data_IF_432276721491
#
_entry.id   IF_432276721491
#
_cell.length_a   1.000
_cell.length_b   1.000
_cell.length_c   1.000
_cell.angle_alpha   90.00
_cell.angle_beta   90.00
_cell.angle_gamma   90.00
#
_symmetry.space_group_name_H-M   'P 1'
#
loop_
_entity.id
_entity.type
_entity.pdbx_description
1 polymer ?
#
# COMPACT_ATOMS: atom_id res chain seq x y z
N UNK A 1 27.51 -14.18 20.78
CA UNK A 1 27.23 -13.09 19.66
C UNK A 1 27.10 -13.52 18.34
N UNK A 2 28.31 -13.49 17.46
CA UNK A 2 28.41 -14.04 15.98
C UNK A 2 27.03 -15.03 16.02
N UNK A 3 27.30 -16.42 16.27
CA UNK A 3 26.24 -17.21 16.08
C UNK A 3 24.68 -16.82 16.21
N UNK A 4 24.33 -16.28 17.52
CA UNK A 4 22.85 -16.18 17.22
C UNK A 4 22.75 -14.99 16.09
N UNK A 5 23.48 -14.05 15.76
CA UNK A 5 22.97 -13.25 14.51
C UNK A 5 23.15 -14.09 13.18
N UNK A 6 23.98 -15.43 13.19
CA UNK A 6 24.28 -15.92 11.87
C UNK A 6 22.43 -17.03 12.33
N UNK A 7 22.44 -17.24 13.48
CA UNK A 7 21.06 -17.93 13.30
C UNK A 7 19.74 -16.91 13.21
N UNK A 8 19.50 -15.96 12.98
CA UNK A 8 18.67 -15.10 13.04
C UNK A 8 18.80 -14.61 11.56
N UNK A 9 19.65 -14.75 10.66
CA UNK A 9 19.49 -14.54 9.41
C UNK A 9 19.21 -15.49 8.39
N UNK A 10 19.39 -16.54 9.18
CA UNK A 10 19.14 -17.88 8.59
C UNK A 10 17.26 -18.40 8.95
N UNK A 11 16.77 -17.62 9.76
CA UNK A 11 15.46 -17.47 9.90
C UNK A 11 14.74 -16.55 9.00
N UNK A 12 15.71 -15.62 8.42
CA UNK A 12 15.43 -14.75 7.43
C UNK A 12 14.62 -15.39 6.14
N UNK A 13 15.24 -16.47 5.66
CA UNK A 13 14.92 -17.32 4.82
C UNK A 13 14.05 -17.84 4.91
N UNK A 14 12.86 -17.91 6.24
CA UNK A 14 11.72 -18.26 6.15
C UNK A 14 10.20 -17.13 5.97
N UNK A 15 10.97 -15.68 5.25
CA UNK A 15 10.12 -15.10 5.22
C UNK A 15 10.57 -14.43 3.71
N UNK A 16 10.98 -15.89 2.87
CA UNK A 16 10.77 -15.26 1.34
C UNK A 16 11.92 -14.67 0.71
N UNK A 17 13.40 -14.45 1.88
CA UNK A 17 14.34 -14.14 1.58
C UNK A 17 15.52 -14.95 1.24
N UNK A 18 16.05 -14.95 -0.17
CA UNK A 18 16.92 -16.13 -0.46
C UNK A 18 18.40 -16.05 0.49
N UNK A 19 19.25 -17.13 1.20
CA UNK A 19 20.30 -17.39 1.71
C UNK A 19 21.44 -16.44 0.69
N UNK A 20 21.49 -16.54 -0.32
CA UNK A 20 22.36 -16.26 -0.98
C UNK A 20 22.27 -14.18 -1.04
N UNK A 21 21.31 -13.52 -1.16
CA UNK A 21 21.19 -12.38 -0.22
C UNK A 21 22.29 -11.71 0.95
N UNK A 22 23.00 -13.28 1.77
CA UNK A 22 23.44 -12.41 2.91
C UNK A 22 24.35 -13.21 3.03
N UNK A 23 24.89 -14.36 1.86
CA UNK A 23 26.11 -14.82 1.95
C UNK A 23 26.23 -15.86 3.09
N UNK A 24 25.16 -16.14 3.60
CA UNK A 24 25.45 -16.89 4.46
C UNK A 24 25.95 -18.43 4.84
N UNK A 25 26.15 -19.22 3.10
CA UNK A 25 26.99 -20.12 3.80
C UNK A 25 28.84 -19.22 3.99
N UNK A 26 29.35 -18.27 3.54
CA UNK A 26 30.56 -17.79 3.30
C UNK A 26 30.80 -17.46 5.30
N UNK A 27 29.44 -16.98 5.90
CA UNK A 27 29.56 -16.29 7.34
C UNK A 27 29.66 -17.55 8.20
N UNK A 28 28.64 -18.91 7.52
CA UNK A 28 29.01 -19.93 8.25
C UNK A 28 30.42 -20.52 8.69
N UNK A 29 30.73 -20.64 7.60
CA UNK A 29 32.56 -21.24 7.51
C UNK A 29 32.79 -20.46 8.45
N UNK A 30 33.36 -18.83 8.21
CA UNK A 30 33.94 -18.29 8.86
C UNK A 30 33.52 -18.00 10.83
N UNK A 31 32.39 -18.05 10.65
CA UNK A 31 32.06 -17.82 12.35
C UNK A 31 32.17 -19.00 12.77
N UNK A 32 32.22 -20.55 12.25
CA UNK A 32 32.76 -21.91 12.93
C UNK A 32 34.38 -21.56 12.95
N UNK A 33 35.15 -21.04 12.45
CA UNK A 33 36.55 -21.03 11.66
C UNK A 33 37.03 -20.22 13.18
N UNK A 34 36.10 -19.17 13.51
CA UNK A 34 36.78 -17.87 14.14
C UNK A 34 36.63 -18.47 15.61
N UNK A 35 35.21 -19.68 15.88
CA UNK A 35 35.23 -20.80 17.11
C UNK A 35 36.24 -21.70 17.36
N UNK A 36 37.21 -22.31 15.89
CA UNK A 36 38.45 -22.52 16.16
C UNK A 36 39.55 -22.63 16.52
N UNK A 37 39.58 -20.68 16.50
CA UNK A 37 40.64 -19.95 16.70
C UNK A 37 41.79 -20.29 15.70
N UNK A 38 40.82 -20.57 14.46
CA UNK A 38 41.77 -20.39 12.94
C UNK A 38 42.01 -19.04 12.45
N UNK A 39 41.02 -17.68 12.88
CA UNK A 39 41.22 -16.47 12.36
C UNK A 39 42.42 -15.41 13.00
N UNK A 40 42.85 -14.76 12.52
CA UNK A 40 44.23 -13.65 13.13
C UNK A 40 42.97 -12.72 13.51
N UNK A 41 43.31 -11.38 13.84
CA UNK A 41 42.83 -10.32 14.44
C UNK A 41 42.15 -9.81 13.34
N UNK A 42 42.75 -9.44 12.06
CA UNK A 42 42.34 -8.58 11.00
C UNK A 42 41.31 -9.59 10.00
N UNK A 43 41.22 -10.90 10.10
CA UNK A 43 40.39 -11.54 9.74
C UNK A 43 39.33 -11.78 10.52
N UNK A 44 39.49 -11.47 12.27
CA UNK A 44 38.07 -11.22 12.94
C UNK A 44 37.62 -9.75 12.96
N UNK A 45 38.08 -8.63 12.76
CA UNK A 45 37.63 -7.48 12.28
C UNK A 45 37.07 -7.53 10.60
N UNK A 46 36.94 -8.67 9.86
CA UNK A 46 36.46 -8.17 8.80
C UNK A 46 34.88 -8.82 8.80
N UNK A 47 35.33 -10.32 9.60
CA UNK A 47 34.29 -11.43 10.20
C UNK A 47 33.14 -9.88 10.68
N UNK A 48 33.85 -9.47 11.55
CA UNK A 48 32.31 -8.47 12.73
C UNK A 48 32.01 -7.46 11.62
N UNK A 49 32.98 -6.85 10.97
CA UNK A 49 32.07 -5.64 10.04
C UNK A 49 31.09 -6.96 9.00
N UNK A 50 31.25 -7.53 8.42
CA UNK A 50 30.42 -8.31 7.62
C UNK A 50 29.31 -8.65 8.02
N UNK A 51 29.29 -9.00 9.24
CA UNK A 51 28.09 -9.96 10.74
C UNK A 51 27.12 -8.40 10.19
N UNK A 52 28.13 -7.21 10.54
CA UNK A 52 27.45 -6.03 11.14
C UNK A 52 26.61 -5.47 10.06
N UNK A 53 27.08 -5.28 9.05
CA UNK A 53 26.78 -4.77 7.44
C UNK A 53 25.18 -6.00 7.22
N UNK A 54 25.27 -7.38 7.10
CA UNK A 54 24.49 -8.30 7.15
C UNK A 54 23.40 -7.99 7.66
N UNK A 55 23.75 -8.06 9.07
CA UNK A 55 22.21 -7.46 9.98
C UNK A 55 21.73 -6.06 9.34
N UNK A 56 22.14 -4.71 9.02
CA UNK A 56 21.88 -3.45 8.61
C UNK A 56 21.06 -3.96 7.12
N UNK A 57 21.57 -4.61 6.31
CA UNK A 57 20.78 -4.69 5.07
C UNK A 57 19.68 -6.02 5.76
N UNK A 58 19.79 -6.75 6.02
CA UNK A 58 18.49 -7.68 6.53
C UNK A 58 17.88 -6.97 7.53
N UNK A 59 17.77 -6.64 8.20
CA UNK A 59 17.15 -5.58 8.86
C UNK A 59 16.30 -4.21 7.54
N UNK A 60 17.11 -3.56 6.93
CA UNK A 60 16.14 -3.00 5.91
C UNK A 60 15.30 -3.75 5.05
N UNK A 61 15.97 -4.91 4.42
CA UNK A 61 15.45 -5.62 3.84
C UNK A 61 13.88 -6.28 4.29
N UNK A 62 13.77 -6.70 5.72
CA UNK A 62 13.03 -7.13 6.53
C UNK A 62 11.65 -5.61 6.72
N UNK A 63 12.36 -4.20 7.07
CA UNK A 63 11.58 -3.19 7.46
C UNK A 63 10.69 -2.80 6.15
N UNK A 64 11.31 -2.32 5.00
CA UNK A 64 10.81 -1.75 3.95
C UNK A 64 10.98 -2.76 2.59
N UNK A 65 11.22 -4.17 2.38
CA UNK A 65 11.17 -4.85 1.50
C UNK A 65 12.59 -4.70 1.06
N UNK A 66 12.66 -5.86 -0.05
CA UNK A 66 14.26 -6.12 -0.82
C UNK A 66 13.74 -4.86 -2.14
N UNK A 67 12.66 -4.21 -2.52
CA UNK A 67 12.50 -3.78 -3.77
C UNK A 67 11.89 -2.27 -3.15
N UNK A 68 12.39 -1.27 -3.48
CA UNK A 68 11.73 0.41 -3.50
C UNK A 68 10.84 0.54 -4.35
N UNK A 69 9.22 0.60 -4.13
CA UNK A 69 8.45 0.54 -4.45
C UNK A 69 8.47 1.75 -5.63
N UNK A 70 9.04 2.70 -5.95
CA UNK A 70 9.48 3.95 -6.49
C UNK A 70 10.21 3.08 -7.76
N UNK A 71 10.83 2.03 -7.51
CA UNK A 71 11.41 1.50 -8.59
C UNK A 71 10.69 0.71 -9.82
N UNK A 72 9.55 0.69 -9.44
CA UNK A 72 8.41 -0.67 -9.87
C UNK A 72 6.83 0.24 -10.43
N UNK A 73 6.73 0.95 -9.40
CA UNK A 73 5.34 1.93 -9.87
C UNK A 73 5.69 3.45 -9.73
N UNK A 74 5.35 4.48 -10.09
CA UNK A 74 4.75 5.88 -10.14
C UNK A 74 3.57 6.45 -9.04
N UNK A 75 3.13 5.38 -8.90
CA UNK A 75 1.56 5.08 -8.29
C UNK A 75 1.79 4.72 -5.97
N UNK A 76 3.37 4.70 -6.22
CA UNK A 76 3.41 4.34 -4.87
C UNK A 76 3.69 5.70 -3.74
N UNK A 77 3.02 6.03 -2.87
CA UNK A 77 3.08 7.41 -2.24
C UNK A 77 2.67 7.17 -0.76
N UNK A 78 2.93 5.87 -0.07
CA UNK A 78 3.35 5.73 1.24
C UNK A 78 4.40 6.38 1.75
N UNK A 79 4.13 7.49 2.74
CA UNK A 79 5.30 8.19 3.14
C UNK A 79 6.46 7.04 3.76
N UNK A 80 7.64 7.06 3.52
CA UNK A 80 8.86 5.97 4.35
C UNK A 80 9.29 6.66 5.41
N UNK A 81 9.26 5.53 6.50
CA UNK A 81 10.01 5.97 8.09
C UNK A 81 11.37 5.65 7.77
N UNK A 82 12.07 7.15 8.08
CA UNK A 82 13.36 6.72 8.62
C UNK A 82 14.01 5.83 9.70
N UNK A 83 14.39 4.65 9.52
CA UNK A 83 14.83 3.97 11.12
C UNK A 83 16.73 4.01 11.32
N UNK A 84 16.68 3.98 12.09
CA UNK A 84 18.35 3.98 13.21
C UNK A 84 18.78 2.54 13.38
N UNK A 85 18.80 1.77 11.96
CA UNK A 85 19.34 0.24 12.10
C UNK A 85 20.41 0.34 12.74
N UNK A 86 21.76 1.32 12.68
CA UNK A 86 22.79 0.87 13.52
C UNK A 86 22.19 1.30 15.27
N UNK A 87 21.93 2.13 15.37
CA UNK A 87 21.51 2.26 16.91
C UNK A 87 20.79 1.20 17.43
N UNK A 88 19.88 0.27 16.50
CA UNK A 88 18.97 -1.12 16.28
C UNK A 88 20.21 -2.11 16.85
N UNK A 89 21.33 -2.08 15.91
CA UNK A 89 22.23 -3.05 16.11
C UNK A 89 22.75 -3.05 17.68
N UNK A 90 23.51 -1.77 17.62
CA UNK A 90 23.90 -1.29 18.46
C UNK A 90 23.42 -2.00 20.26
N UNK A 91 22.05 -1.21 20.49
CA UNK A 91 21.12 -1.70 21.50
C UNK A 91 21.19 -3.11 21.35
N UNK A 92 20.96 -3.73 20.56
CA UNK A 92 20.60 -5.19 20.52
C UNK A 92 21.50 -6.14 21.10
N UNK A 93 23.09 -5.51 20.13
CA UNK A 93 24.06 -6.19 20.70
C UNK A 93 24.15 -5.77 22.44
N UNK A 94 24.37 -5.04 22.50
CA UNK A 94 24.14 -4.65 24.15
C UNK A 94 23.33 -5.45 25.01
N UNK A 95 22.24 -5.42 24.50
CA UNK A 95 21.08 -6.31 24.74
C UNK A 95 21.16 -7.91 25.26
N UNK A 96 21.86 -8.28 23.97
CA UNK A 96 22.22 -10.13 23.73
C UNK A 96 20.63 -10.24 23.08
N UNK A 97 19.81 -9.16 22.46
CA UNK A 97 18.48 -9.82 21.99
C UNK A 97 18.51 -9.43 20.15
N UNK A 98 19.50 -9.78 19.83
CA UNK A 98 19.63 -9.73 17.92
C UNK A 98 18.38 -10.28 17.46
N UNK A 99 18.15 -11.39 17.75
CA UNK A 99 17.03 -11.89 17.04
C UNK A 99 15.55 -11.54 17.02
N UNK A 100 14.96 -11.49 18.32
CA UNK A 100 13.91 -10.38 19.05
C UNK A 100 14.11 -8.91 18.09
N UNK A 101 15.10 -8.25 17.86
CA UNK A 101 15.36 -6.62 17.10
C UNK A 101 15.27 -6.89 16.06
N UNK A 102 15.22 -7.79 15.36
CA UNK A 102 14.60 -8.48 13.79
C UNK A 102 13.38 -9.23 13.64
N UNK A 103 13.02 -9.61 14.55
CA UNK A 103 11.36 -10.15 14.73
C UNK A 103 10.63 -9.21 15.13
N UNK A 104 11.05 -8.33 15.55
CA UNK A 104 10.54 -6.83 16.14
C UNK A 104 10.14 -6.06 14.35
N UNK A 105 11.12 -6.54 13.60
CA UNK A 105 10.95 -5.25 12.55
C UNK A 105 9.88 -6.16 11.57
N UNK A 106 9.73 -7.12 11.52
CA UNK A 106 8.85 -8.14 10.54
C UNK A 106 7.41 -7.67 10.76
N UNK A 107 6.45 -7.80 9.65
CA UNK A 107 5.27 -7.23 10.00
C UNK A 107 4.51 -8.21 10.77
N UNK A 108 3.18 -7.84 11.55
CA UNK A 108 3.29 -8.42 12.79
C UNK A 108 1.30 -8.94 12.28
N UNK A 109 1.32 -8.22 11.51
CA UNK A 109 -0.32 -9.08 11.09
C UNK A 109 -0.21 -10.41 10.64
N UNK A 110 -1.56 -10.85 10.90
CA UNK A 110 -1.78 -12.06 10.95
C UNK A 110 -1.98 -12.46 9.68
N UNK A 111 -2.51 -12.06 8.65
CA UNK A 111 -2.48 -12.14 6.89
C UNK A 111 -0.87 -12.24 6.24
N UNK A 112 0.15 -11.55 6.57
CA UNK A 112 1.39 -11.30 6.55
C UNK A 112 1.67 -13.07 6.53
N UNK A 113 1.80 -13.50 8.24
CA UNK A 113 2.25 -14.57 7.97
C UNK A 113 1.93 -15.68 7.57
N UNK A 114 0.62 -15.88 7.60
CA UNK A 114 -0.04 -16.80 7.17
C UNK A 114 0.08 -16.58 5.04
N UNK A 115 0.52 -15.51 4.80
CA UNK A 115 0.72 -15.41 3.52
C UNK A 115 2.11 -15.85 3.54
N UNK A 116 3.25 -15.91 4.18
CA UNK A 116 4.55 -16.17 4.41
C UNK A 116 4.54 -18.27 4.95
N UNK A 117 3.19 -18.63 5.06
CA UNK A 117 3.61 -19.73 5.50
C UNK A 117 3.58 -20.56 4.10
N UNK A 118 2.79 -20.10 2.80
CA UNK A 118 3.10 -20.84 1.73
C UNK A 118 4.27 -20.97 1.07
N UNK A 119 5.18 -19.88 1.17
CA UNK A 119 6.59 -20.14 1.29
C UNK A 119 7.11 -21.40 0.87
N UNK A 120 7.03 -22.19 2.17
CA UNK A 120 7.73 -23.72 2.13
C UNK A 120 7.40 -25.01 0.94
N UNK A 121 5.93 -24.70 -0.10
CA UNK A 121 5.13 -25.03 -0.97
C UNK A 121 5.49 -24.73 -1.76
N UNK A 122 5.57 -23.11 -2.21
CA UNK A 122 5.44 -22.80 -3.52
C UNK A 122 6.57 -22.45 -4.59
N UNK A 123 6.35 -22.46 -5.43
CA UNK A 123 7.53 -23.05 -6.57
C UNK A 123 7.62 -22.24 -7.47
N UNK A 124 8.20 -22.02 -8.52
CA UNK A 124 8.54 -21.65 -9.65
C UNK A 124 7.88 -19.85 -9.88
N UNK A 125 6.66 -19.28 -11.04
CA UNK A 125 6.10 -17.91 -10.58
C UNK A 125 5.64 -17.81 -9.28
N UNK A 126 4.75 -18.94 -8.84
CA UNK A 126 3.99 -18.94 -7.68
C UNK A 126 4.80 -18.64 -6.43
N UNK A 127 5.91 -18.65 -6.32
CA UNK A 127 6.96 -18.39 -5.17
C UNK A 127 7.57 -17.38 -5.50
N UNK A 128 7.47 -16.26 -6.96
CA UNK A 128 7.71 -15.35 -7.19
C UNK A 128 6.41 -14.33 -7.03
N UNK A 129 5.21 -14.79 -7.14
CA UNK A 129 4.84 -14.03 -6.97
C UNK A 129 3.98 -13.64 -5.46
N UNK A 130 4.32 -14.69 -4.79
CA UNK A 130 4.42 -14.70 -3.29
C UNK A 130 5.28 -13.73 -2.61
N UNK A 131 6.89 -14.07 -3.34
CA UNK A 131 7.67 -13.04 -2.61
C UNK A 131 7.44 -11.70 -2.60
N UNK A 132 7.00 -10.84 -4.26
CA UNK A 132 6.57 -9.89 -4.07
C UNK A 132 5.61 -9.38 -3.55
N UNK A 133 4.65 -10.34 -3.06
CA UNK A 133 3.18 -9.62 -2.20
C UNK A 133 3.54 -9.55 -0.90
N UNK A 134 4.60 -10.26 -0.51
CA UNK A 134 5.17 -10.51 0.88
C UNK A 134 5.84 -9.00 0.68
N UNK A 135 7.16 -8.62 -0.53
CA UNK A 135 7.83 -7.47 -0.22
C UNK A 135 6.56 -5.96 0.15
N UNK A 136 5.24 -6.16 -0.73
CA UNK A 136 4.29 -5.04 -0.81
C UNK A 136 3.94 -5.21 0.74
N UNK A 137 4.07 -5.70 1.49
CA UNK A 137 3.62 -6.09 3.17
C UNK A 137 4.21 -5.20 3.64
N UNK A 138 5.69 -5.51 3.06
CA UNK A 138 6.87 -4.41 4.05
C UNK A 138 7.05 -3.38 3.69
N UNK A 139 6.36 -2.51 2.33
CA UNK A 139 6.14 -1.27 2.14
C UNK A 139 5.65 -0.19 2.93
N UNK A 140 4.43 -1.02 4.17
CA UNK A 140 3.56 -0.41 4.63
C UNK A 140 4.37 0.04 5.87
N UNK A 141 3.63 1.06 6.40
CA UNK A 141 4.28 1.12 8.08
C UNK A 141 4.10 -0.03 8.80
N UNK A 142 4.85 -0.16 9.88
CA UNK A 142 4.96 -1.55 10.82
C UNK A 142 3.39 -1.52 11.58
N UNK A 143 3.28 -0.29 11.95
CA UNK A 143 2.20 -0.03 13.03
C UNK A 143 1.23 1.15 12.17
N UNK A 144 0.13 0.57 11.59
CA UNK A 144 -1.17 1.11 11.48
C UNK A 144 -1.94 1.87 12.45
N UNK A 145 -1.82 1.76 13.45
CA UNK A 145 -2.36 1.78 14.57
C UNK A 145 -3.48 0.75 15.02
N UNK A 146 -4.63 1.39 15.71
CA UNK A 146 -5.61 0.61 16.32
C UNK A 146 -6.56 0.15 15.94
N UNK A 147 -7.24 1.88 14.86
CA UNK A 147 -8.47 2.05 14.43
C UNK A 147 -7.75 2.83 13.29
N UNK A 148 -8.21 2.13 11.66
CA UNK A 148 -8.21 2.69 10.40
C UNK A 148 -8.97 2.07 9.43
N UNK A 149 -8.95 2.27 8.48
CA UNK A 149 -9.00 1.97 7.08
C UNK A 149 -8.45 1.78 6.07
N UNK A 150 -8.44 0.36 5.54
CA UNK A 150 -7.50 -0.32 5.07
C UNK A 150 -8.53 -0.94 3.53
N UNK A 151 -7.90 0.13 2.06
CA UNK A 151 -8.84 -0.13 0.86
C UNK A 151 -7.25 -1.15 0.46
N UNK A 152 -7.84 -1.85 0.25
CA UNK A 152 -7.75 -3.49 -0.56
C UNK A 152 -7.96 -2.85 -2.34
N UNK A 153 -6.73 -2.48 -2.75
CA UNK A 153 -7.61 -2.23 -4.06
C UNK A 153 -8.03 -3.08 -5.00
N UNK A 154 -6.80 -4.23 -5.16
CA UNK A 154 -7.22 -5.18 -6.28
C UNK A 154 -8.10 -6.57 -5.67
N UNK A 155 -8.62 -6.63 -4.49
CA UNK A 155 -9.61 -7.13 -4.14
C UNK A 155 -11.06 -6.11 -4.08
N UNK A 156 -10.84 -5.28 -4.81
CA UNK A 156 -11.92 -4.20 -4.57
C UNK A 156 -12.68 -4.50 -3.02
N UNK A 157 -12.10 -4.23 -1.96
CA UNK A 157 -12.43 -4.20 -0.39
C UNK A 157 -12.00 -3.03 -0.03
N UNK A 158 -12.83 -2.27 1.19
CA UNK A 158 -12.25 -1.78 2.46
C UNK A 158 -12.75 -2.32 3.65
N UNK A 159 -11.51 -2.58 4.05
CA UNK A 159 -12.02 -3.01 5.48
C UNK A 159 -11.90 -2.03 6.89
N UNK A 160 -12.74 -1.71 7.39
CA UNK A 160 -12.39 -1.15 8.69
C UNK A 160 -12.05 -2.04 10.04
N UNK A 161 -10.89 -1.85 10.43
CA UNK A 161 -10.30 -2.05 12.10
C UNK A 161 -10.40 -0.81 12.56
N UNK A 162 -10.55 -1.36 13.83
CA UNK A 162 -11.31 -0.94 15.38
C UNK A 162 -10.35 -1.36 16.45
N UNK A 163 -9.63 -0.89 17.39
CA UNK A 163 -9.22 -1.52 18.37
C UNK A 163 -8.48 -2.79 18.32
N UNK A 164 -7.73 -2.86 16.93
CA UNK A 164 -6.93 -3.77 16.82
C UNK A 164 -7.99 -4.86 15.93
N UNK A 165 -8.80 -4.83 16.08
CA UNK A 165 -10.35 -5.77 15.54
C UNK A 165 -10.95 -5.30 14.33
N UNK A 166 -10.88 -6.51 13.31
CA UNK A 166 -11.79 -5.97 12.24
C UNK A 166 -13.27 -5.89 11.78
N UNK A 167 -13.54 -4.62 12.04
CA UNK A 167 -15.10 -5.06 12.27
C UNK A 167 -15.94 -5.46 11.19
N UNK A 168 -15.55 -4.99 10.17
CA UNK A 168 -16.52 -5.12 8.62
C UNK A 168 -15.69 -5.03 7.37
N UNK A 169 -15.85 -5.54 6.59
CA UNK A 169 -15.48 -5.52 5.05
C UNK A 169 -17.02 -5.16 4.67
N UNK A 170 -16.08 -4.16 3.21
CA UNK A 170 -17.03 -3.58 2.05
C UNK A 170 -16.77 -3.79 0.81
N UNK A 171 -17.51 -4.45 -0.35
CA UNK A 171 -16.97 -3.43 -1.52
C UNK A 171 -16.77 -1.92 -1.94
N UNK A 172 -16.11 -2.43 -2.49
CA UNK A 172 -15.54 -0.79 -3.39
C UNK A 172 -15.66 -0.75 -4.72
N UNK A 173 -15.64 0.51 -5.40
CA UNK A 173 -15.30 0.60 -6.41
C UNK A 173 -14.32 1.54 -7.02
N UNK A 174 -12.92 1.15 -7.31
CA UNK A 174 -12.01 1.95 -7.87
C UNK A 174 -11.41 2.79 -9.09
N UNK A 175 -10.11 3.10 -9.57
CA UNK A 175 -10.05 3.54 -10.25
C UNK A 175 -9.96 2.37 -11.78
N UNK A 176 -10.52 3.12 -13.17
CA UNK A 176 -9.86 2.17 -13.99
C UNK A 176 -8.53 2.17 -14.00
N UNK A 177 -7.89 1.41 -15.20
CA UNK A 177 -6.34 1.20 -14.96
C UNK A 177 -5.93 2.66 -15.68
N UNK A 178 -6.26 3.18 -16.40
CA UNK A 178 -6.30 4.78 -17.14
C UNK A 178 -5.93 6.00 -16.01
N UNK A 179 -6.71 5.78 -15.20
CA UNK A 179 -7.02 6.70 -13.91
C UNK A 179 -7.04 6.24 -12.41
N UNK A 180 -6.34 5.20 -12.43
CA UNK A 180 -6.37 4.47 -11.48
C UNK A 180 -6.29 5.18 -10.13
N UNK A 181 -6.78 4.32 -8.77
CA UNK A 181 -6.14 4.80 -7.76
C UNK A 181 -4.90 4.73 -7.45
N UNK A 182 -3.97 5.28 -6.88
CA UNK A 182 -2.72 4.88 -6.26
C UNK A 182 -2.46 4.03 -4.96
N UNK A 183 -1.65 3.99 -4.73
CA UNK A 183 -1.37 3.36 -3.16
C UNK A 183 -0.62 4.32 -2.57
N UNK A 184 -1.59 5.15 -1.37
CA UNK A 184 -1.46 6.24 -0.37
C UNK A 184 -2.00 5.85 1.44
N UNK A 185 -1.40 6.85 2.11
CA UNK A 185 -1.66 6.53 3.32
C UNK A 185 -2.37 8.30 3.22
N UNK A 186 -3.54 8.46 3.86
CA UNK A 186 -3.62 9.64 4.74
C UNK A 186 -5.18 9.66 5.83
N UNK A 187 -5.94 10.04 5.82
CA UNK A 187 -6.48 10.43 6.95
C UNK A 187 -7.96 11.16 7.14
N UNK A 188 -9.16 10.37 7.26
CA UNK A 188 -10.02 11.03 7.58
C UNK A 188 -10.23 12.37 8.42
N UNK A 189 -10.89 13.20 8.33
CA UNK A 189 -10.49 14.52 8.78
C UNK A 189 -12.44 14.79 9.56
N UNK A 190 -13.10 14.53 8.20
CA UNK A 190 -14.36 14.93 7.82
C UNK A 190 -15.24 14.24 6.91
N UNK A 191 -16.69 14.04 7.44
CA UNK A 191 -17.48 13.15 6.72
C UNK A 191 -18.68 14.90 6.29
N UNK A 192 -18.26 14.72 4.92
CA UNK A 192 -19.58 15.83 4.03
C UNK A 192 -20.80 15.17 3.67
N UNK A 193 -21.97 15.55 4.50
CA UNK A 193 -23.57 14.70 4.44
C UNK A 193 -24.04 15.56 3.28
N UNK A 194 -24.54 15.17 1.98
CA UNK A 194 -25.08 15.69 1.01
C UNK A 194 -23.91 16.70 0.18
N UNK A 195 -23.06 15.78 0.05
CA UNK A 195 -21.84 17.06 -0.65
C UNK A 195 -22.79 17.40 -1.98
N UNK A 196 -22.00 18.63 -2.25
CA UNK A 196 -22.00 19.30 -3.71
C UNK A 196 -21.02 18.53 -4.66
N UNK A 197 -21.18 18.08 -5.88
CA UNK A 197 -19.94 17.66 -6.63
C UNK A 197 -19.10 18.70 -7.40
N UNK A 198 -18.03 19.32 -6.89
CA UNK A 198 -17.23 19.84 -7.96
C UNK A 198 -16.43 18.91 -8.91
N UNK A 199 -17.08 19.28 -10.22
CA UNK A 199 -16.35 18.40 -11.23
C UNK A 199 -14.54 18.51 -11.34
N UNK A 200 -14.12 17.37 -11.79
CA UNK A 200 -12.94 17.70 -12.13
C UNK A 200 -12.65 18.37 -13.55
N UNK A 201 -11.51 19.35 -13.78
CA UNK A 201 -11.35 19.75 -14.97
C UNK A 201 -11.32 18.63 -16.18
N UNK A 202 -10.84 17.26 -15.86
CA UNK A 202 -10.52 16.20 -16.75
C UNK A 202 -12.03 15.82 -17.15
N UNK A 203 -12.95 15.56 -16.17
CA UNK A 203 -14.35 14.98 -16.45
C UNK A 203 -14.96 15.57 -17.33
N UNK A 204 -14.97 17.16 -16.61
CA UNK A 204 -15.83 18.31 -17.35
C UNK A 204 -15.24 18.48 -19.03
N UNK A 205 -13.87 18.21 -19.40
CA UNK A 205 -13.32 18.52 -20.69
C UNK A 205 -13.65 17.20 -21.59
N UNK A 206 -13.72 15.84 -20.39
CA UNK A 206 -13.71 14.40 -21.43
C UNK A 206 -15.04 14.17 -21.64
N UNK A 207 -16.19 14.41 -21.28
CA UNK A 207 -17.40 13.92 -20.77
C UNK A 207 -18.78 15.09 -20.72
N UNK A 208 -18.69 16.02 -19.56
CA UNK A 208 -19.60 17.11 -19.82
C UNK A 208 -19.70 17.77 -20.70
N UNK A 209 -18.60 18.62 -21.23
CA UNK A 209 -18.71 19.43 -22.34
C UNK A 209 -18.74 18.42 -23.84
N UNK A 210 -18.39 17.49 -24.15
CA UNK A 210 -19.02 16.37 -25.19
C UNK A 210 -20.71 16.30 -25.54
N UNK A 211 -20.82 15.91 -23.83
CA UNK A 211 -22.39 15.62 -23.88
C UNK A 211 -22.98 17.18 -23.89
N UNK A 212 -22.63 17.97 -23.32
CA UNK A 212 -23.28 19.61 -23.38
C UNK A 212 -23.44 20.01 -24.93
N UNK A 213 -22.33 19.35 -25.70
CA UNK A 213 -21.87 19.90 -27.36
C UNK A 213 -23.88 19.09 -27.95
N UNK A 214 -24.36 17.67 -27.59
CA UNK A 214 -25.30 17.54 -28.29
C UNK A 214 -26.52 17.68 -27.69
N UNK A 215 -26.63 18.17 -26.14
CA UNK A 215 -28.03 18.77 -25.55
C UNK A 215 -27.46 19.82 -24.10
N UNK A 216 -27.37 20.63 -24.21
CA UNK A 216 -27.17 21.59 -22.79
C UNK A 216 -28.26 21.17 -22.03
N UNK A 217 -29.46 21.11 -22.13
CA UNK A 217 -30.32 21.20 -21.29
C UNK A 217 -30.32 20.21 -20.23
N UNK A 218 -29.56 18.36 -20.41
CA UNK A 218 -28.89 18.12 -19.20
C UNK A 218 -28.47 18.54 -18.04
N UNK A 219 -27.92 19.55 -18.43
CA UNK A 219 -27.07 20.45 -17.27
C UNK A 219 -27.93 20.93 -16.16
N UNK A 220 -28.73 21.62 -16.61
CA UNK A 220 -30.29 21.79 -15.58
C UNK A 220 -30.83 20.66 -15.17
N UNK A 221 -30.98 19.90 -15.98
CA UNK A 221 -31.62 18.33 -15.53
C UNK A 221 -31.22 17.77 -14.50
N UNK A 222 -29.78 17.74 -14.88
CA UNK A 222 -29.11 16.99 -13.63
C UNK A 222 -28.68 17.68 -12.23
N UNK A 223 -29.31 18.95 -12.40
CA UNK A 223 -28.79 19.90 -10.91
C UNK A 223 -27.29 20.95 -11.69
N UNK A 224 -26.66 20.56 -12.44
CA UNK A 224 -25.50 21.35 -12.52
C UNK A 224 -25.93 23.05 -12.68
N UNK A 225 -24.63 23.34 -11.66
CA UNK A 225 -24.21 25.30 -11.85
C UNK A 225 -22.79 25.30 -12.74
N UNK A 226 -22.71 26.26 -13.35
CA UNK A 226 -21.89 26.65 -14.42
C UNK A 226 -20.78 27.96 -13.87
N UNK A 227 -19.65 28.19 -13.84
CA UNK A 227 -19.31 28.97 -13.43
C UNK A 227 -17.99 29.49 -14.64
N UNK A 228 -18.35 30.92 -14.50
CA UNK A 228 -16.53 31.56 -15.09
C UNK A 228 -16.17 32.05 -13.77
N UNK A 229 -14.74 31.93 -13.60
CA UNK A 229 -13.87 33.14 -12.52
C UNK A 229 -14.54 32.81 -11.08
N UNK A 230 -15.51 32.00 -10.77
CA UNK A 230 -16.39 32.15 -9.36
C UNK A 230 -17.71 32.81 -9.67
N UNK A 231 -18.01 32.98 -11.28
CA UNK A 231 -19.37 33.96 -11.25
C UNK A 231 -20.21 33.04 -12.01
N UNK A 232 -21.55 33.05 -11.69
CA UNK A 232 -22.37 31.90 -12.08
C UNK A 232 -22.49 32.59 -14.03
N UNK A 233 -22.92 31.39 -14.54
CA UNK A 233 -23.20 31.53 -15.87
C UNK A 233 -24.03 30.90 -16.50
N UNK A 234 -25.27 31.67 -17.27
CA UNK A 234 -26.35 31.28 -17.48
C UNK A 234 -26.52 30.30 -19.21
N UNK A 235 -26.89 29.43 -18.85
CA UNK A 235 -26.57 28.15 -19.69
C UNK A 235 -26.61 28.37 -21.17
N UNK A 236 -27.99 28.94 -20.91
CA UNK A 236 -29.02 29.22 -22.55
C UNK A 236 -27.41 30.76 -23.21
N UNK A 237 -26.77 31.39 -22.60
CA UNK A 237 -25.79 32.28 -22.99
C UNK A 237 -24.47 31.42 -23.62
N UNK A 238 -24.53 30.53 -23.51
CA UNK A 238 -22.83 29.54 -24.17
C UNK A 238 -23.02 29.03 -24.93
N UNK A 239 -22.47 29.27 -26.15
CA UNK A 239 -22.18 28.53 -27.40
C UNK A 239 -21.45 26.94 -27.10
N UNK A 240 -22.08 26.12 -26.66
CA UNK A 240 -21.09 24.89 -26.06
C UNK A 240 -20.45 24.05 -27.07
N UNK A 241 -20.26 24.59 -28.26
CA UNK A 241 -19.57 24.01 -29.43
C UNK A 241 -18.45 25.32 -29.56
N UNK A 242 -18.76 26.06 -29.38
CA UNK A 242 -17.39 26.89 -28.97
C UNK A 242 -16.59 27.00 -28.17
N UNK A 243 -15.30 26.17 -28.43
CA UNK A 243 -14.40 26.19 -27.42
C UNK A 243 -13.71 27.62 -26.62
N UNK A 244 -13.70 28.52 -27.15
CA UNK A 244 -12.87 30.05 -26.35
C UNK A 244 -14.47 30.41 -25.45
N UNK A 245 -15.44 30.06 -25.55
CA UNK A 245 -16.83 30.12 -24.85
C UNK A 245 -16.70 29.00 -23.60
N UNK A 246 -15.88 27.89 -24.03
CA UNK A 246 -16.44 26.79 -22.98
C UNK A 246 -15.02 26.89 -21.89
N UNK A 247 -13.94 27.12 -22.57
CA UNK A 247 -12.48 27.12 -21.87
C UNK A 247 -12.60 28.26 -20.77
N UNK A 248 -12.43 27.47 -19.36
CA UNK A 248 -12.26 28.21 -17.73
C UNK A 248 -13.60 27.81 -17.25
N UNK A 249 -14.58 27.42 -18.08
CA UNK A 249 -16.07 26.76 -17.42
C UNK A 249 -15.85 25.76 -15.63
N UNK A 250 -16.08 26.32 -15.12
CA UNK A 250 -16.21 25.00 -13.99
C UNK A 250 -17.65 24.47 -13.55
N UNK A 251 -17.80 23.37 -13.41
CA UNK A 251 -19.16 22.81 -13.20
C UNK A 251 -19.36 22.36 -11.70
N UNK A 252 -20.55 22.56 -11.15
CA UNK A 252 -20.67 22.45 -9.94
C UNK A 252 -22.02 21.28 -10.03
N UNK A 253 -22.01 20.20 -9.42
CA UNK A 253 -23.44 19.66 -9.37
C UNK A 253 -24.15 19.69 -8.22
N UNK A 254 -25.12 20.44 -7.97
CA UNK A 254 -25.57 20.14 -6.34
C UNK A 254 -26.61 18.50 -5.99
N UNK A 255 -26.25 18.78 -4.65
CA UNK A 255 -27.28 17.23 -3.97
C UNK A 255 -28.03 16.55 -4.44
N UNK A 256 -28.19 15.61 -4.56
CA UNK A 256 -29.40 14.67 -5.62
C UNK A 256 -29.29 13.37 -6.33
N UNK A 257 -30.43 12.80 -6.24
CA UNK A 257 -30.29 11.27 -6.87
C UNK A 257 -29.34 11.12 -7.72
N UNK A 258 -28.75 12.23 -8.91
CA UNK A 258 -28.04 12.08 -10.02
C UNK A 258 -26.60 12.43 -9.74
N UNK A 259 -26.40 12.99 -8.33
CA UNK A 259 -25.02 13.00 -7.95
C UNK A 259 -23.82 11.99 -7.85
N UNK A 260 -23.30 12.03 -8.12
CA UNK A 260 -22.29 10.59 -8.10
C UNK A 260 -21.13 10.50 -7.51
N UNK A 261 -21.18 11.06 -6.05
CA UNK A 261 -21.06 11.14 -4.53
C UNK A 261 -22.01 10.89 -3.74
N UNK A 262 -23.19 10.49 -3.76
CA UNK A 262 -24.34 10.04 -3.24
C UNK A 262 -24.84 11.06 -2.30
N UNK A 263 -24.59 10.11 -1.24
CA UNK A 263 -25.05 10.36 0.58
C UNK A 263 -24.06 11.65 0.88
N UNK A 264 -23.14 10.48 1.01
CA UNK A 264 -22.15 11.19 2.24
C UNK A 264 -19.89 10.68 1.24
N UNK A 265 -19.95 11.63 1.75
CA UNK A 265 -18.30 12.08 1.13
C UNK A 265 -17.45 12.10 2.60
N UNK A 266 -15.94 11.27 2.78
CA UNK A 266 -15.28 11.39 3.42
C UNK A 266 -13.67 12.15 3.12
N UNK A 267 -13.78 13.18 3.59
CA UNK A 267 -12.55 13.61 3.39
C UNK A 267 -11.19 13.76 3.74
N UNK A 268 -10.38 12.91 2.74
CA UNK A 268 -9.44 13.18 2.90
C UNK A 268 -8.16 14.01 2.38
N UNK A 269 -7.22 14.75 3.11
CA UNK A 269 -6.30 15.33 3.09
C UNK A 269 -4.69 14.41 1.86
N UNK A 270 -5.15 14.85 0.66
CA UNK A 270 -3.74 14.41 -0.27
C UNK A 270 -3.77 15.04 -1.38
N UNK A 271 -3.02 15.06 -2.30
CA UNK A 271 -2.53 15.68 -3.60
C UNK A 271 -3.26 15.17 -4.86
N UNK A 272 -3.81 14.40 -4.65
CA UNK A 272 -4.41 13.12 -5.38
C UNK A 272 -5.70 13.61 -5.99
N UNK A 273 -6.55 14.47 -5.09
CA UNK A 273 -7.99 14.66 -5.23
C UNK A 273 -8.72 13.27 -5.09
N UNK A 274 -8.26 12.33 -4.70
CA UNK A 274 -8.88 10.96 -4.18
C UNK A 274 -10.33 10.98 -2.90
N UNK A 275 -11.01 10.67 -2.52
CA UNK A 275 -12.21 11.03 -1.82
C UNK A 275 -12.70 9.31 -1.90
N UNK A 276 -13.03 8.67 -0.27
CA UNK A 276 -14.27 7.46 -0.38
C UNK A 276 -15.29 8.35 -0.35
N UNK A 277 -16.55 7.75 -0.71
CA UNK A 277 -17.75 8.25 -1.28
C UNK A 277 -18.73 7.12 -1.68
N UNK A 278 -19.93 7.45 -1.34
CA UNK A 278 -21.25 7.08 -1.09
C UNK A 278 -21.26 6.84 -2.86
N UNK A 279 -22.42 6.21 -3.59
CA UNK A 279 -22.69 6.42 -4.72
C UNK A 279 -24.25 6.22 -5.09
N UNK A 280 -25.08 6.61 -5.73
CA UNK A 280 -26.74 6.85 -6.40
C UNK A 280 -26.74 5.24 -7.26
N UNK A 281 -25.17 4.84 -7.82
CA UNK A 281 -25.69 3.62 -8.24
C UNK A 281 -25.04 1.90 -7.62
N UNK A 282 -25.83 1.47 -6.78
CA UNK A 282 -25.36 0.49 -5.93
C UNK A 282 -25.50 -0.62 -6.71
N UNK A 283 -25.85 -0.98 -7.23
CA UNK A 283 -25.60 -1.92 -8.61
C UNK A 283 -24.96 -2.55 -9.31
N UNK A 284 -23.21 -1.52 -9.18
CA UNK A 284 -22.51 -1.58 -9.79
C UNK A 284 -21.46 -2.24 -8.82
N UNK A 285 -22.11 -2.56 -7.31
CA UNK A 285 -20.81 -3.35 -6.65
C UNK A 285 -21.31 -4.82 -6.85
N UNK A 286 -22.31 -5.50 -7.35
CA UNK A 286 -22.38 -6.55 -7.47
C UNK A 286 -21.60 -7.51 -8.58
N UNK A 287 -21.18 -6.62 -9.41
CA UNK A 287 -20.09 -6.78 -10.54
C UNK A 287 -18.46 -7.77 -9.71
N UNK A 288 -17.91 -8.17 -10.86
CA UNK A 288 -16.99 -8.81 -10.33
C UNK A 288 -15.62 -7.88 -10.43
N UNK A 289 -15.90 -7.10 -11.52
CA UNK A 289 -14.59 -6.18 -11.94
C UNK A 289 -15.51 -4.56 -11.09
N UNK A 290 -14.55 -4.03 -10.26
CA UNK A 290 -14.69 -2.90 -9.72
C UNK A 290 -14.23 -1.87 -9.91
N UNK A 291 -13.43 -1.68 -11.35
CA UNK A 291 -12.10 -0.84 -11.91
C UNK A 291 -13.11 0.02 -12.76
N UNK A 292 -14.31 0.96 -12.39
CA UNK A 292 -15.11 1.54 -12.58
C UNK A 292 -15.37 3.34 -12.19
N UNK A 293 -14.06 3.77 -11.63
CA UNK A 293 -13.94 5.40 -11.17
C UNK A 293 -12.97 5.88 -12.10
N UNK A 294 -12.54 7.06 -11.70
CA UNK A 294 -11.79 7.97 -11.89
C UNK A 294 -10.93 8.40 -11.30
N UNK A 295 -10.70 7.23 -10.25
CA UNK A 295 -9.77 7.21 -9.18
C UNK A 295 -10.47 7.40 -7.71
N UNK A 296 -11.64 8.45 -8.05
CA UNK A 296 -11.75 7.98 -6.20
C UNK A 296 -12.41 7.06 -5.94
N UNK A 297 -12.92 6.30 -4.55
CA UNK A 297 -12.75 5.11 -4.48
C UNK A 297 -14.53 5.13 -4.29
N UNK A 298 -15.45 4.57 -4.58
CA UNK A 298 -17.00 4.56 -4.17
C UNK A 298 -16.98 3.55 -2.86
N UNK A 299 -18.18 3.66 -2.11
CA UNK A 299 -17.95 2.90 -1.01
C UNK A 299 -19.39 2.38 -0.72
N UNK A 300 -19.46 0.59 -0.78
CA UNK A 300 -20.54 -0.07 -0.65
C UNK A 300 -21.52 0.59 0.89
N UNK A 301 -22.81 0.66 1.15
CA UNK A 301 -23.08 1.15 2.30
C UNK A 301 -22.51 2.24 2.85
N UNK A 302 -21.94 2.94 2.68
CA UNK A 302 -20.65 4.79 3.02
C UNK A 302 -21.88 4.96 4.21
N UNK A 303 -22.59 5.12 4.24
CA UNK A 303 -23.42 6.39 5.21
C UNK A 303 -23.81 4.94 6.43
N UNK A 304 -23.61 3.91 6.31
CA UNK A 304 -23.57 2.78 7.58
C UNK A 304 -22.07 2.93 8.16
N UNK A 305 -21.20 2.79 7.08
CA UNK A 305 -19.61 3.16 7.46
C UNK A 305 -19.31 4.63 8.48
N UNK A 306 -20.38 5.74 7.35
CA UNK A 306 -20.16 6.93 8.14
C UNK A 306 -20.85 6.93 9.98
N UNK A 307 -22.05 6.13 10.18
CA UNK A 307 -22.33 5.93 11.37
C UNK A 307 -21.68 5.45 12.01
N UNK A 308 -21.28 4.24 11.77
CA UNK A 308 -20.27 3.34 12.70
C UNK A 308 -18.96 4.56 13.28
N UNK A 309 -18.44 5.04 12.24
CA UNK A 309 -17.14 5.98 12.44
C UNK A 309 -17.63 7.24 13.76
N UNK A 310 -19.02 7.32 13.34
CA UNK A 310 -18.96 8.75 14.23
C UNK A 310 -19.71 8.62 15.81
N UNK A 311 -20.30 6.88 15.96
CA UNK A 311 -21.50 6.62 17.03
C UNK A 311 -20.47 6.76 18.17
N UNK A 312 -18.62 6.95 18.66
CA UNK A 312 -18.15 7.61 19.60
C UNK A 312 -18.14 9.06 19.49
N UNK A 313 -18.10 9.15 18.52
CA UNK A 313 -17.36 11.10 18.18
C UNK A 313 -18.53 12.03 18.27
N UNK A 314 -19.31 11.87 19.02
CA UNK A 314 -20.21 13.13 19.60
C UNK A 314 -21.28 13.61 18.14
N UNK A 315 -20.30 13.42 16.72
CA UNK A 315 -21.03 13.59 15.67
C UNK A 315 -22.07 12.97 14.74
N UNK A 316 -22.61 11.55 15.59
CA UNK A 316 -23.52 11.01 14.49
C UNK A 316 -25.33 11.63 15.03
N UNK A 317 -25.66 12.31 16.26
CA UNK A 317 -27.03 13.52 16.36
C UNK A 317 -26.70 14.52 15.25
N UNK A 318 -25.81 15.24 14.58
CA UNK A 318 -25.84 16.10 13.42
C UNK A 318 -25.69 15.36 11.97
N UNK A 319 -24.89 14.42 12.22
CA UNK A 319 -24.90 13.29 10.93
C UNK A 319 -26.09 13.19 10.45
N UNK A 320 -27.31 12.28 11.46
CA UNK A 320 -28.54 12.19 10.96
C UNK A 320 -29.47 13.00 11.13
N UNK A 321 -29.43 14.52 11.63
CA UNK A 321 -30.43 15.48 11.36
C UNK A 321 -30.25 16.02 10.24
N UNK A 322 -28.55 15.93 9.59
CA UNK A 322 -28.28 16.64 8.44
C UNK A 322 -28.46 15.47 7.16
N UNK A 323 -28.62 14.21 7.42
CA UNK A 323 -29.17 13.16 6.83
C UNK A 323 -30.55 12.91 6.51
N UNK A 324 -31.55 13.59 7.59
CA UNK A 324 -32.52 13.62 7.43
C UNK A 324 -33.17 14.58 6.71
N UNK A 325 -32.53 15.69 6.80
CA UNK A 325 -32.86 17.44 6.69
C UNK A 325 -32.68 17.27 5.39
N UNK A 326 -31.96 16.27 4.61
CA UNK A 326 -30.92 16.38 2.92
C UNK A 326 -30.73 17.96 2.88
N UNK A 327 -29.85 17.94 4.13
CA UNK A 327 -28.80 19.80 3.98
C UNK A 327 -27.41 19.05 4.38
N UNK A 328 -26.53 19.95 2.93
CA UNK A 328 -25.56 19.90 2.74
C UNK A 328 -24.81 20.44 4.02
N UNK A 329 -23.93 19.68 4.93
CA UNK A 329 -23.25 20.29 6.03
C UNK A 329 -21.95 19.06 6.50
N UNK A 330 -20.93 19.37 7.34
CA UNK A 330 -19.51 18.93 7.43
C UNK A 330 -19.64 18.17 8.57
N UNK A 331 -19.56 17.15 8.93
CA UNK A 331 -19.18 16.71 10.40
C UNK A 331 -17.81 16.08 10.78
N UNK A 332 -17.26 17.29 12.13
CA UNK A 332 -15.85 16.70 11.50
C UNK A 332 -15.31 15.76 12.68
N UNK A 333 -14.36 14.73 12.57
CA UNK A 333 -13.69 13.76 13.42
C UNK A 333 -13.22 14.56 14.46
N UNK A 334 -13.40 14.35 15.72
CA UNK A 334 -12.31 14.57 16.99
C UNK A 334 -11.38 13.76 16.89
N UNK A 335 -10.78 12.52 15.98
CA UNK A 335 -9.48 12.13 15.92
C UNK A 335 -9.25 11.84 14.30
N UNK A 336 -8.34 11.61 13.46
CA UNK A 336 -8.62 11.68 12.30
C UNK A 336 -8.73 10.21 12.44
N UNK A 337 -9.03 9.76 11.24
CA UNK A 337 -9.04 8.01 11.10
C UNK A 337 -8.08 7.42 10.08
N UNK A 338 -7.28 6.85 10.14
CA UNK A 338 -6.04 6.78 9.07
C UNK A 338 -6.86 6.17 8.19
N UNK A 339 -6.03 6.00 6.77
CA UNK A 339 -6.40 5.37 6.16
C UNK A 339 -5.52 4.91 5.24
N UNK A 340 -5.70 3.79 4.48
CA UNK A 340 -4.50 3.42 3.75
C UNK A 340 -5.22 2.45 2.42
N UNK A 341 -4.36 3.12 1.23
CA UNK A 341 -4.77 2.33 -0.07
C UNK A 341 -3.48 1.52 -0.41
N UNK A 342 -3.76 0.20 -0.44
CA UNK A 342 -3.03 -0.78 -0.81
C UNK A 342 -2.97 -1.47 -1.99
N UNK A 343 -2.19 -2.02 -2.82
CA UNK A 343 -2.33 -2.96 -3.95
C UNK A 343 -1.50 -4.54 -3.55
N UNK A 344 -2.25 -5.19 -3.50
CA UNK A 344 -1.80 -6.64 -3.12
C UNK A 344 -2.77 -7.34 -4.13
N UNK A 345 -1.90 -8.00 -4.22
CA UNK A 345 -2.81 -9.62 -5.98
C UNK A 345 -2.49 -10.67 -5.20
N UNK A 346 -2.42 -11.21 -3.92
CA UNK A 346 -2.33 -12.29 -3.67
C UNK A 346 -3.08 -11.41 -1.75
N UNK A 347 -4.07 -12.97 -1.58
CA UNK A 347 -4.83 -12.77 -0.41
C UNK A 347 -4.83 -14.26 0.60
N UNK A 348 -5.29 -14.39 1.90
CA UNK A 348 -5.40 -15.46 2.30
C UNK A 348 -7.26 -15.35 2.62
N UNK A 349 -7.63 -16.22 2.40
CA UNK A 349 -8.80 -16.77 2.52
C UNK A 349 -9.12 -18.13 3.26
N UNK A 350 -10.04 -18.29 4.64
CA UNK A 350 -9.85 -19.88 4.87
C UNK A 350 -9.09 -20.66 4.75
N UNK A 351 -7.65 -20.34 4.82
CA UNK A 351 -6.12 -20.73 5.06
C UNK A 351 -5.83 -21.32 3.84
N UNK A 352 -6.64 -20.66 2.55
CA UNK A 352 -6.12 -20.81 1.55
C UNK A 352 -5.54 -19.53 0.45
N UNK A 353 -4.73 -19.59 -0.65
CA UNK A 353 -4.21 -18.79 -1.22
C UNK A 353 -5.11 -18.03 -2.47
N UNK A 354 -5.34 -16.94 -2.35
CA UNK A 354 -6.53 -16.38 -3.14
C UNK A 354 -6.13 -15.57 -3.91
N UNK A 355 -5.41 -16.23 -5.19
CA UNK A 355 -4.84 -14.61 -6.56
C UNK A 355 -6.06 -14.08 -6.48
N UNK A 356 -5.50 -12.33 -6.49
CA UNK A 356 -7.29 -11.85 -7.19
C UNK A 356 -6.00 -10.98 -8.26
N UNK A 357 -6.88 -10.67 -9.69
CA UNK A 357 -6.84 -9.89 -10.57
C UNK A 357 -5.55 -8.83 -10.46
N UNK A 358 -4.45 -8.81 -11.35
CA UNK A 358 -3.97 -8.00 -11.45
C UNK A 358 -4.33 -7.04 -12.31
N UNK A 359 -5.28 -6.10 -11.68
CA UNK A 359 -6.01 -4.90 -12.66
C UNK A 359 -4.89 -3.71 -12.90
N UNK A 360 -4.05 -3.40 -12.02
CA UNK A 360 -3.09 -2.53 -12.86
C UNK A 360 -2.03 -2.61 -13.58
N UNK A 361 -1.62 -4.04 -13.52
CA UNK A 361 -0.15 -4.61 -14.37
C UNK A 361 1.00 -4.25 -14.08
N UNK A 362 0.83 -4.52 -11.76
CA UNK A 362 1.96 -3.95 -11.38
C UNK A 362 3.26 -5.45 -10.90
N UNK A 363 1.91 -6.52 -11.18
CA UNK A 363 2.89 -7.80 -11.15
C UNK A 363 4.22 -8.16 -11.53
N UNK A 364 4.08 -8.09 -12.96
CA UNK A 364 5.22 -8.57 -13.88
C UNK A 364 6.53 -7.58 -13.56
N UNK A 365 6.49 -6.50 -13.59
CA UNK A 365 7.51 -5.40 -12.87
C UNK A 365 7.80 -5.88 -11.52
N UNK A 366 7.63 -5.93 -10.53
CA UNK A 366 7.98 -6.56 -9.77
C UNK A 366 8.76 -7.75 -9.39
N UNK A 367 7.91 -8.44 -9.76
CA UNK A 367 8.24 -9.83 -10.11
C UNK A 367 9.66 -9.92 -10.83
N UNK A 368 9.84 -9.65 -11.50
CA UNK A 368 11.08 -8.86 -12.54
C UNK A 368 12.43 -8.49 -11.65
N UNK A 369 12.00 -7.22 -11.20
CA UNK A 369 13.06 -6.28 -10.28
C UNK A 369 12.87 -7.82 -9.10
N UNK A 370 12.33 -7.91 -8.65
CA UNK A 370 12.88 -9.51 -7.65
C UNK A 370 13.80 -10.63 -8.13
N UNK A 371 13.20 -10.79 -9.36
CA UNK A 371 14.21 -12.01 -10.06
C UNK A 371 15.70 -11.03 -10.16
N UNK A 372 16.24 -10.51 -10.38
CA UNK A 372 17.04 -9.71 -11.02
C UNK A 372 18.18 -9.00 -9.73
N UNK A 373 17.07 -8.82 -8.63
CA UNK A 373 17.71 -8.50 -7.42
C UNK A 373 18.42 -10.10 -7.25
N UNK A 374 17.97 -10.85 -6.86
CA UNK A 374 18.12 -11.99 -6.38
C UNK A 374 19.03 -13.24 -7.26
N UNK A 375 19.41 -13.05 -8.13
CA UNK A 375 19.58 -13.41 -9.30
C UNK A 375 21.25 -12.72 -9.05
N UNK A 376 21.05 -11.67 -8.99
CA UNK A 376 22.91 -10.38 -8.69
C UNK A 376 23.63 -11.26 -7.74
N UNK A 377 22.70 -11.37 -6.39
CA UNK A 377 23.15 -11.56 -5.24
C UNK A 377 23.82 -13.50 -5.64
N UNK A 378 23.12 -14.03 -5.90
CA UNK A 378 23.78 -15.40 -6.22
C UNK A 378 25.03 -15.31 -7.28
N UNK A 379 25.52 -14.48 -7.98
CA UNK A 379 26.75 -14.30 -8.82
C UNK A 379 27.86 -13.88 -8.08
N UNK A 380 27.23 -13.01 -7.11
CA UNK A 380 28.19 -12.59 -6.29
C UNK A 380 28.74 -13.33 -5.14
N UNK A 381 27.78 -14.16 -4.77
CA UNK A 381 28.08 -15.37 -3.58
C UNK A 381 29.42 -16.20 -4.30
N UNK A 382 28.80 -16.62 -5.62
CA UNK A 382 29.74 -17.44 -5.94
C UNK A 382 31.40 -17.10 -6.55
N UNK A 383 31.07 -16.31 -6.91
CA UNK A 383 32.87 -15.53 -6.81
C UNK A 383 33.32 -15.49 -5.48
N UNK A 384 33.19 -15.13 -4.30
CA UNK A 384 33.17 -15.05 -3.45
C UNK A 384 33.53 -16.39 -2.58
N UNK A 385 32.94 -17.82 -3.47
CA UNK A 385 32.90 -18.62 -2.70
C UNK A 385 34.38 -19.43 -3.04
N UNK A 386 34.60 -18.93 -4.68
CA UNK A 386 35.82 -19.42 -5.24
C UNK A 386 37.16 -18.85 -4.59
N UNK A 387 36.98 -17.42 -3.93
CA UNK A 387 38.27 -16.46 -3.36
C UNK A 387 38.30 -17.85 -1.99
N UNK A 388 37.22 -18.09 -1.67
CA UNK A 388 37.61 -18.88 -0.07
C UNK A 388 38.04 -20.05 -0.63
N UNK A 389 37.75 -21.41 -1.38
CA UNK A 389 38.43 -22.51 -2.04
C UNK A 389 39.92 -22.16 -2.23
N UNK A 390 40.52 -20.76 -2.77
CA UNK A 390 41.77 -20.62 -2.62
C UNK A 390 42.42 -20.24 -1.30
N UNK A 391 41.56 -20.34 -0.23
CA UNK A 391 42.17 -20.60 1.17
C UNK A 391 42.38 -21.80 1.87
N UNK A 392 42.09 -22.96 1.54
CA UNK A 392 42.27 -24.31 1.67
C UNK A 392 43.80 -24.20 2.11
N UNK A 393 44.44 -24.92 3.38
CA UNK A 393 45.50 -25.49 3.56
C UNK A 393 46.20 -26.10 2.50
N UNK A 394 46.97 -26.11 1.79
CA UNK A 394 47.78 -27.09 1.07
C UNK A 394 47.66 -28.32 2.13
N UNK A 395 47.20 -29.16 1.69
CA UNK A 395 46.88 -30.33 2.67
C UNK A 395 48.64 -30.72 2.87
N UNK A 396 49.61 -30.92 3.96
CA UNK A 396 50.32 -31.54 4.76
C UNK A 396 50.82 -32.73 3.52
N UNK A 397 52.22 -32.51 2.85
CA UNK A 397 53.05 -33.48 1.97
C UNK A 397 53.69 -33.63 3.01
N UNK A 398 53.27 -35.13 3.85
CA UNK A 398 53.96 -36.07 4.64
C UNK A 398 55.44 -36.41 3.53
N UNK A 399 56.78 -36.66 3.91
CA UNK A 399 57.83 -37.53 3.79
C UNK A 399 58.47 -37.36 5.54
#
# INVERSE_FOLDING_TARGET
RKKYLLRALEAATAQGFPASLYRLEVLRVSVTASRQGLMDDSRLARLDLSLSETFIVHADHVRRGLIDPRQVTDHWHVPDRPSDLAGLLTTSLALNDVASALERLTPRRLAYAELARFLSTAEGDERFRLEANLDRWRWLPRDLGDDYLLVRLAAFELDWIRGGVHQSSRRVIVGEPFRRTPSFASQITDIVVHPSWHVPASIARDELLPRAWGDARFLRSSGFQVFRQSRPVELNSVDWRDTSQTQGLSFVQAPGGSNPLGKVKFHLKNPFAIFLHDTPSPSLFGGDDRDLSHGCVRVEQAVDLARGILAEARGEARFESLLAAHKTGVVSLQRPLPVYFIYWTLDVVDGQLRPLADVYGEDDQLIEAWRLATATAQTNSWNESAMLQGLRPSAFGGT
#
